data_IF_481731685000
#
_entry.id   IF_481731685000
#
_cell.length_a   1.000
_cell.length_b   1.000
_cell.length_c   1.000
_cell.angle_alpha   90.00
_cell.angle_beta   90.00
_cell.angle_gamma   90.00
#
_symmetry.space_group_name_H-M   'P 1'
#
loop_
_entity.id
_entity.type
_entity.pdbx_description
1 polymer ?
#
# COMPACT_ATOMS: atom_id res chain seq x y z
N UNK A 1 -10.10 11.30 -24.64
CA UNK A 1 -9.34 9.89 -24.04
C UNK A 1 -8.28 10.11 -23.16
N UNK A 2 -8.01 9.86 -21.79
CA UNK A 2 -7.61 9.57 -20.31
C UNK A 2 -6.26 9.15 -21.21
N UNK A 3 -5.05 9.74 -20.70
CA UNK A 3 -3.75 9.07 -20.87
C UNK A 3 -3.25 7.81 -19.93
N UNK A 4 -2.98 7.01 -20.24
CA UNK A 4 -3.05 5.82 -19.01
C UNK A 4 -1.59 6.48 -18.49
N UNK A 5 -1.45 6.01 -17.08
CA UNK A 5 0.27 6.14 -16.61
C UNK A 5 1.27 5.12 -16.83
N UNK A 6 1.87 5.80 -16.88
CA UNK A 6 3.22 4.74 -17.25
C UNK A 6 4.11 4.70 -16.33
N UNK A 7 5.13 3.54 -16.48
CA UNK A 7 5.92 2.67 -15.35
C UNK A 7 6.45 4.03 -14.95
N UNK A 8 7.15 4.92 -15.59
CA UNK A 8 8.05 6.12 -15.30
C UNK A 8 7.18 6.98 -14.47
N UNK A 9 6.07 7.24 -14.63
CA UNK A 9 5.32 8.30 -14.27
C UNK A 9 4.88 7.77 -12.35
N UNK A 10 4.70 6.24 -12.50
CA UNK A 10 4.05 5.72 -11.26
C UNK A 10 5.39 6.09 -9.91
N UNK A 11 6.54 5.16 -10.55
CA UNK A 11 7.87 5.74 -9.95
C UNK A 11 8.28 7.23 -9.24
N UNK A 12 7.75 7.99 -10.70
CA UNK A 12 8.09 9.46 -9.90
C UNK A 12 7.20 9.95 -8.67
N UNK A 13 5.66 9.59 -8.86
CA UNK A 13 5.17 9.40 -7.85
C UNK A 13 5.15 9.07 -6.67
N UNK A 14 5.66 7.63 -6.28
CA UNK A 14 6.18 6.85 -5.96
C UNK A 14 7.10 7.91 -5.07
N UNK A 15 7.94 8.25 -5.21
CA UNK A 15 9.64 9.13 -4.94
C UNK A 15 9.12 10.22 -4.46
N UNK A 16 8.27 11.03 -4.57
CA UNK A 16 7.86 12.52 -4.62
C UNK A 16 7.71 12.77 -3.36
N UNK A 17 8.03 12.14 -2.55
CA UNK A 17 7.94 12.45 -0.71
C UNK A 17 6.94 13.42 -0.09
N UNK A 18 6.14 13.84 -1.01
CA UNK A 18 4.54 14.57 -0.67
C UNK A 18 3.12 13.27 -0.76
N UNK A 19 2.44 13.39 0.44
CA UNK A 19 1.18 12.52 0.35
C UNK A 19 0.44 12.23 -0.76
N UNK A 20 -0.11 13.78 -1.24
CA UNK A 20 -0.96 13.57 -2.71
C UNK A 20 -0.10 12.47 -3.40
N UNK A 21 0.97 12.79 -4.14
CA UNK A 21 1.75 12.44 -5.07
C UNK A 21 1.62 10.42 -5.03
N UNK A 22 2.08 10.30 -3.73
CA UNK A 22 2.54 8.92 -3.40
C UNK A 22 0.97 8.58 -3.22
N UNK A 23 0.37 8.35 -2.71
CA UNK A 23 -1.10 8.33 -2.47
C UNK A 23 -1.70 7.78 -4.30
N UNK A 24 -1.64 8.42 -5.69
CA UNK A 24 -1.80 8.60 -6.32
C UNK A 24 -0.97 7.45 -7.15
N UNK A 25 0.73 7.30 -6.77
CA UNK A 25 1.67 6.28 -6.91
C UNK A 25 0.99 5.01 -6.54
N UNK A 26 0.89 4.94 -5.35
CA UNK A 26 0.20 3.70 -4.90
C UNK A 26 -0.97 3.23 -5.69
N UNK A 27 -1.58 3.95 -6.12
CA UNK A 27 -3.01 3.42 -6.83
C UNK A 27 -3.04 3.17 -8.25
N UNK A 28 -1.92 3.90 -9.01
CA UNK A 28 -1.60 3.66 -10.08
C UNK A 28 -0.98 2.40 -10.60
N UNK A 29 -0.33 2.18 -9.17
CA UNK A 29 0.65 0.84 -9.01
C UNK A 29 0.37 -0.62 -9.36
N UNK A 30 -1.26 -0.10 -8.59
CA UNK A 30 -1.85 -1.97 -8.85
C UNK A 30 -2.51 -2.58 -10.44
N UNK A 31 -1.88 -1.24 -11.09
CA UNK A 31 -2.31 -1.73 -12.97
C UNK A 31 -0.77 -2.30 -13.38
N UNK A 32 0.15 -2.73 -12.79
CA UNK A 32 1.53 -3.26 -12.78
C UNK A 32 1.75 -4.52 -11.81
N UNK A 33 2.85 -5.40 -12.37
CA UNK A 33 3.43 -6.10 -11.97
C UNK A 33 4.73 -6.06 -10.99
N UNK A 34 5.07 -6.89 -10.06
CA UNK A 34 6.39 -6.57 -9.01
C UNK A 34 7.64 -6.67 -10.26
N UNK A 35 7.64 -7.00 -10.86
CA UNK A 35 8.60 -6.90 -11.86
C UNK A 35 9.07 -5.49 -12.26
N UNK A 36 7.85 -4.59 -12.59
CA UNK A 36 7.88 -3.26 -12.86
C UNK A 36 8.30 -2.43 -11.63
N UNK A 37 7.24 -2.42 -10.74
CA UNK A 37 7.51 -1.42 -9.48
C UNK A 37 7.99 -1.93 -8.13
N UNK A 38 8.47 -3.42 -8.28
CA UNK A 38 8.77 -3.96 -6.60
C UNK A 38 9.35 -3.15 -6.02
N UNK A 39 10.90 -2.89 -6.36
CA UNK A 39 11.40 -1.76 -5.52
C UNK A 39 10.96 -0.62 -5.28
N UNK A 40 10.68 0.03 -6.20
CA UNK A 40 9.76 1.33 -5.87
C UNK A 40 9.00 1.28 -5.10
N UNK A 41 7.71 0.38 -4.99
CA UNK A 41 6.99 0.39 -4.21
C UNK A 41 7.53 -0.15 -2.91
N UNK A 42 8.26 -1.27 -2.59
CA UNK A 42 8.63 -1.33 -1.70
C UNK A 42 9.53 -0.24 -0.80
N UNK A 43 10.21 0.04 -1.75
CA UNK A 43 11.25 1.37 -0.91
C UNK A 43 10.07 2.65 -0.70
N UNK A 44 9.08 2.79 -1.53
CA UNK A 44 7.78 3.75 -0.75
C UNK A 44 6.91 3.59 0.38
N UNK A 45 6.79 1.96 0.69
CA UNK A 45 6.28 1.16 2.03
C UNK A 45 7.45 1.54 3.22
N UNK A 46 8.69 1.27 2.82
CA UNK A 46 9.60 1.45 4.40
C UNK A 46 9.50 2.84 4.65
N UNK A 47 8.62 3.83 3.88
CA UNK A 47 9.16 5.47 4.03
C UNK A 47 7.94 5.91 4.40
N UNK A 48 7.32 5.04 4.98
CA UNK A 48 5.45 5.73 5.31
C UNK A 48 5.70 6.40 7.09
N UNK A 49 5.64 6.91 6.50
CA UNK A 49 5.74 8.20 8.21
C UNK A 49 4.02 9.16 8.48
N UNK A 50 3.18 8.22 8.03
CA UNK A 50 2.29 9.05 8.94
C UNK A 50 0.56 7.88 7.90
N UNK A 51 -0.29 8.17 8.41
CA UNK A 51 -1.97 8.21 8.23
C UNK A 51 -2.46 8.34 7.04
N UNK A 52 -1.73 9.38 6.11
CA UNK A 52 -1.86 9.96 4.91
C UNK A 52 -1.71 8.75 4.10
N UNK A 53 -0.52 8.53 3.92
CA UNK A 53 -0.03 7.36 2.56
C UNK A 53 0.22 6.20 3.12
N UNK A 54 -0.04 5.57 4.69
CA UNK A 54 0.38 4.14 5.09
C UNK A 54 -1.23 3.43 4.51
N UNK A 55 -2.23 3.47 4.42
CA UNK A 55 -3.49 2.52 4.11
C UNK A 55 -3.50 2.80 2.25
N UNK A 56 -3.27 3.46 1.17
CA UNK A 56 -2.98 3.24 0.21
C UNK A 56 -2.03 2.20 -0.37
N UNK A 57 -0.70 2.83 0.33
CA UNK A 57 0.62 1.95 -0.33
C UNK A 57 0.02 0.60 0.41
N UNK A 58 0.21 0.25 1.58
CA UNK A 58 0.18 -0.92 2.01
C UNK A 58 -1.06 -1.86 1.36
N UNK A 59 -1.79 -1.50 0.90
CA UNK A 59 -3.03 -2.14 0.18
C UNK A 59 -2.26 -2.56 -1.45
N UNK A 60 -1.75 -1.29 -1.71
CA UNK A 60 -0.76 -1.76 -3.35
C UNK A 60 0.08 -2.40 -2.76
N UNK A 61 1.12 -2.59 -1.74
CA UNK A 61 2.02 -3.80 -1.57
C UNK A 61 1.44 -5.27 -1.60
N UNK A 62 0.34 -5.05 -0.90
CA UNK A 62 -0.58 -6.19 -0.71
C UNK A 62 -0.69 -7.06 -1.95
N UNK A 63 -1.32 -6.00 -2.96
CA UNK A 63 -1.80 -6.58 -4.56
C UNK A 63 -0.90 -7.15 -5.18
N UNK A 64 0.49 -6.23 -5.23
CA UNK A 64 1.04 -6.11 -6.14
C UNK A 64 2.56 -7.08 -5.43
N UNK A 65 3.06 -7.03 -4.28
CA UNK A 65 4.41 -8.07 -3.86
C UNK A 65 3.59 -9.13 -2.99
N UNK A 66 2.80 -8.87 -2.34
CA UNK A 66 1.86 -10.05 -1.53
C UNK A 66 3.15 -10.00 -0.53
N UNK A 67 4.03 -11.32 -0.46
CA UNK A 67 4.27 -11.73 0.80
C UNK A 67 5.71 -11.28 0.73
N UNK A 68 6.05 -10.68 0.21
CA UNK A 68 7.11 -9.84 -0.80
C UNK A 68 7.12 -8.03 0.26
N UNK A 69 6.45 -7.74 0.71
CA UNK A 69 5.60 -6.98 1.81
C UNK A 69 5.53 -7.04 3.04
N UNK A 70 5.78 -8.17 3.70
CA UNK A 70 5.40 -8.54 4.95
C UNK A 70 6.21 -8.20 6.03
N UNK A 71 7.63 -8.14 5.53
CA UNK A 71 8.61 -7.83 6.36
C UNK A 71 8.50 -6.27 7.04
N UNK A 72 8.76 -5.25 5.63
CA UNK A 72 8.57 -3.84 5.72
C UNK A 72 6.95 -3.03 6.29
N UNK A 73 5.73 -4.12 5.50
CA UNK A 73 5.12 -3.48 6.78
C UNK A 73 4.92 -3.90 8.26
N UNK A 74 5.25 -5.29 8.41
CA UNK A 74 5.73 -5.59 9.96
C UNK A 74 6.31 -4.53 10.74
N UNK A 75 7.58 -4.24 10.06
CA UNK A 75 8.35 -3.16 10.40
C UNK A 75 8.12 -2.08 10.79
N UNK A 76 6.75 -1.82 9.97
CA UNK A 76 6.11 -0.02 10.27
C UNK A 76 5.08 -0.36 11.76
N UNK A 77 4.45 -1.55 11.66
CA UNK A 77 3.57 -1.46 12.49
C UNK A 77 4.41 -2.03 13.62
N UNK A 78 5.53 -2.59 14.00
CA UNK A 78 6.38 -2.44 15.36
C UNK A 78 7.27 -1.39 15.43
N UNK A 79 7.36 -0.30 14.97
CA UNK A 79 7.98 1.16 15.02
C UNK A 79 6.49 2.03 15.75
N UNK A 80 5.76 2.04 15.26
CA UNK A 80 4.40 2.56 15.67
C UNK A 80 3.67 1.80 17.20
N UNK A 81 3.93 0.87 17.92
CA UNK A 81 3.36 -0.18 18.55
C UNK A 81 3.60 1.44 20.47
N UNK A 82 4.99 1.96 20.03
CA UNK A 82 5.39 2.32 21.25
C UNK A 82 4.92 3.97 20.70
N UNK A 83 4.46 4.17 20.01
CA UNK A 83 4.07 5.81 19.33
C UNK A 83 2.71 6.25 20.29
N UNK A 84 2.39 7.56 20.67
CA UNK A 84 1.72 7.97 21.60
C UNK A 84 0.17 8.27 20.54
N UNK A 85 0.71 8.62 19.07
CA UNK A 85 -0.30 8.42 17.60
C UNK A 85 0.09 7.59 16.57
N UNK A 86 -0.43 6.33 16.96
CA UNK A 86 0.12 5.53 16.12
C UNK A 86 -0.27 5.49 14.63
N UNK A 87 -1.41 6.45 14.51
CA UNK A 87 -1.44 6.73 12.91
C UNK A 87 -2.47 5.67 12.38
N UNK A 88 -2.28 5.18 11.15
CA UNK A 88 -2.89 4.26 10.78
C UNK A 88 -1.94 2.35 10.95
N UNK A 89 -1.29 2.19 11.74
CA UNK A 89 -1.07 1.50 12.48
C UNK A 89 -1.69 0.03 12.48
N UNK A 90 -2.96 -0.14 13.11
CA UNK A 90 -4.23 -1.03 13.19
C UNK A 90 -4.63 -1.16 11.90
N UNK A 91 -4.49 -0.53 11.02
CA UNK A 91 -4.87 -0.77 9.75
C UNK A 91 -3.91 -1.74 9.00
N UNK A 92 -2.54 -1.38 9.05
CA UNK A 92 -1.52 -1.71 8.60
C UNK A 92 -1.04 -3.05 9.17
N UNK A 93 -1.50 -3.16 10.69
CA UNK A 93 -1.51 -4.49 10.99
C UNK A 93 -2.41 -5.76 10.33
N UNK A 94 -3.80 -5.01 9.93
CA UNK A 94 -4.34 -5.70 9.12
C UNK A 94 -4.36 -6.22 8.26
N UNK A 95 -3.26 -5.46 7.21
CA UNK A 95 -2.38 -5.29 5.86
C UNK A 95 -1.62 -7.03 6.48
N UNK A 96 -1.06 -6.95 7.63
CA UNK A 96 -0.03 -7.67 8.12
C UNK A 96 -0.86 -9.48 7.94
N UNK A 97 -1.36 -8.95 8.55
CA UNK A 97 -2.50 -10.21 8.94
C UNK A 97 -2.95 -10.82 8.29
N UNK A 98 -3.29 -10.40 7.04
CA UNK A 98 -3.93 -10.78 5.33
C UNK A 98 -3.39 -11.69 4.89
N UNK A 99 -1.85 -11.05 4.79
CA UNK A 99 -0.60 -11.62 4.40
C UNK A 99 -0.13 -12.94 4.89
N UNK A 100 -1.26 -13.11 6.40
CA UNK A 100 -0.71 -14.55 7.21
C UNK A 100 0.47 -13.97 8.17
N UNK A 101 0.97 -12.83 8.35
CA UNK A 101 1.90 -12.81 9.17
C UNK A 101 0.96 -12.46 11.16
N UNK A 102 2.16 -12.16 11.95
CA UNK A 102 1.28 -11.65 12.97
C UNK A 102 1.76 -10.14 13.38
N UNK A 103 0.83 -9.30 13.65
CA UNK A 103 1.35 -7.92 13.56
C UNK A 103 1.83 -7.93 14.95
N UNK A 104 2.50 -6.91 15.76
CA UNK A 104 2.59 -6.12 16.83
C UNK A 104 1.94 -5.60 17.68
N UNK A 105 0.94 -5.25 17.03
CA UNK A 105 -0.34 -4.73 17.24
C UNK A 105 -1.29 -4.98 16.99
N UNK A 106 -2.55 -5.40 17.41
CA UNK A 106 -3.57 -6.36 16.88
C UNK A 106 -4.28 -5.32 16.25
N UNK A 107 -4.97 -5.46 14.92
CA UNK A 107 -5.46 -4.70 13.88
C UNK A 107 -7.15 -4.96 14.73
N UNK A 108 -7.59 -3.44 14.46
CA UNK A 108 -8.77 -3.33 14.98
C UNK A 108 -10.00 -4.07 13.96
N UNK A 109 -11.42 -3.82 14.58
CA UNK A 109 -12.19 -4.75 13.48
C UNK A 109 -12.72 -4.01 12.70
N UNK A 110 -12.68 -2.39 12.74
CA UNK A 110 -13.11 -1.49 11.86
C UNK A 110 -12.05 -1.62 10.92
N UNK A 111 -10.80 -1.66 11.04
CA UNK A 111 -9.23 -1.29 10.17
C UNK A 111 -9.66 -2.52 9.04
N UNK A 112 -10.00 -3.42 9.68
CA UNK A 112 -10.06 -4.86 9.02
C UNK A 112 -11.43 -4.78 7.59
N UNK A 113 -12.35 -4.45 8.24
CA UNK A 113 -13.94 -4.03 7.16
C UNK A 113 -13.23 -2.97 6.20
N UNK A 114 -12.33 -1.81 6.83
CA UNK A 114 -11.78 -0.69 5.85
C UNK A 114 -11.08 -1.41 4.90
N UNK A 115 -9.62 -2.47 5.19
CA UNK A 115 -8.99 -2.96 4.46
C UNK A 115 -9.91 -3.75 3.25
N UNK A 116 -10.98 -4.70 3.89
CA UNK A 116 -11.84 -5.41 2.84
C UNK A 116 -12.42 -4.21 1.49
N UNK A 117 -13.05 -2.98 2.22
CA UNK A 117 -13.07 -2.14 0.85
C UNK A 117 -12.47 -1.87 0.15
N UNK A 118 -10.93 -1.24 0.57
CA UNK A 118 -9.60 -0.77 0.10
C UNK A 118 -9.53 -1.70 -1.05
N UNK A 119 -9.16 -3.08 -0.35
CA UNK A 119 -9.08 -4.35 -1.42
C UNK A 119 -9.70 -4.46 -3.21
N UNK A 120 -11.25 -4.23 -2.04
CA UNK A 120 -12.07 -4.56 -3.22
C UNK A 120 -12.28 -3.02 -4.47
N UNK A 121 -11.83 -1.64 -4.08
CA UNK A 121 -11.55 -1.18 -4.89
C UNK A 121 -10.26 -0.72 -5.59
N UNK A 122 -9.26 -1.49 -5.14
CA UNK A 122 -8.04 -1.69 -5.55
C UNK A 122 -8.38 -2.86 -7.06
N UNK A 123 -8.68 -4.03 -6.50
CA UNK A 123 -8.96 -4.88 -7.53
C UNK A 123 -10.02 -4.17 -8.91
N UNK A 124 -11.00 -3.37 -8.41
CA UNK A 124 -11.74 -3.31 -9.78
C UNK A 124 -10.85 -1.48 -10.47
N UNK A 125 -10.24 -1.13 -9.79
CA UNK A 125 -8.93 -0.59 -10.10
C UNK A 125 -8.46 -1.14 -11.72
N UNK A 126 -7.01 -2.16 -10.75
CA UNK A 126 -6.64 -3.00 -11.42
C UNK A 126 -7.06 -3.68 -12.90
N UNK A 127 -8.52 -3.75 -12.41
CA UNK A 127 -8.85 -4.91 -13.43
C UNK A 127 -9.40 -3.25 -14.75
N UNK A 128 -10.08 -2.33 -14.41
CA UNK A 128 -9.87 -1.16 -15.38
C UNK A 128 -8.57 -0.75 -16.14
N UNK A 129 -7.60 -0.76 -15.45
CA UNK A 129 -6.21 -0.19 -15.69
C UNK A 129 -5.82 -0.87 -16.88
N UNK A 130 -6.00 -2.49 -17.00
CA UNK A 130 -5.46 -3.56 -17.06
C UNK A 130 -5.86 -4.37 -18.52
N UNK A 131 -7.23 -3.75 -18.57
CA UNK A 131 -8.40 -3.91 -19.85
C UNK A 131 -7.88 -3.36 -21.22
N UNK A 132 -8.21 -4.36 -22.53
CA UNK A 132 -8.01 -3.69 -23.18
C UNK A 132 -8.63 -3.04 -24.11
N UNK A 133 -8.34 -1.86 -24.39
CA UNK A 133 -9.12 -0.94 -25.28
C UNK A 133 -9.34 -1.21 -26.39
#
# INVERSE_FOLDING_TARGET
MGRTATVTDVKQLLGAGAWRPVVMGAWLSVAFTPQDLGPDLLLAVTRIQGSFTAPPLSVAAYLVLGADAGTALTNYVFRARDDERPGSATFVAAVVEALGGQPAVPPREEDRVELAGMIGVAWRLRTALTAPS
#
